data_IF_641458463634
#
_entry.id   IF_641458463634
#
_cell.length_a   1.000
_cell.length_b   1.000
_cell.length_c   1.000
_cell.angle_alpha   90.00
_cell.angle_beta   90.00
_cell.angle_gamma   90.00
#
_symmetry.space_group_name_H-M   'P 1'
#
loop_
_entity.id
_entity.type
_entity.pdbx_description
1 polymer ?
#
# COMPACT_ATOMS: atom_id res chain seq x y z
N UNK A 1 -2.88 33.07 51.69
CA UNK A 1 -2.04 33.50 50.87
C UNK A 1 -2.34 32.22 49.53
N UNK A 2 -3.20 32.49 48.71
CA UNK A 2 -3.21 31.34 47.60
C UNK A 2 -2.11 31.23 46.53
N UNK A 3 -1.95 30.23 45.92
CA UNK A 3 -0.37 29.89 45.41
C UNK A 3 -1.32 29.82 43.43
N UNK A 4 -1.02 30.91 42.99
CA UNK A 4 -1.99 30.56 41.26
C UNK A 4 -0.90 30.02 40.78
N UNK A 5 -0.75 28.75 40.52
CA UNK A 5 -0.10 27.90 39.42
C UNK A 5 -0.85 28.39 37.93
N UNK A 6 -0.24 29.07 37.17
CA UNK A 6 0.18 29.38 35.85
C UNK A 6 0.26 28.09 35.03
N UNK A 7 -0.22 27.48 34.41
CA UNK A 7 -0.09 26.45 33.57
C UNK A 7 0.16 26.95 32.10
N UNK A 8 1.69 27.23 31.71
CA UNK A 8 1.87 27.75 30.66
C UNK A 8 1.64 26.28 29.66
N UNK A 9 0.46 26.68 29.13
CA UNK A 9 0.54 25.35 27.83
C UNK A 9 1.02 26.04 26.46
N UNK A 10 1.99 25.45 25.91
CA UNK A 10 3.20 25.61 25.13
C UNK A 10 2.27 25.19 24.41
N UNK A 11 1.54 25.76 23.14
CA UNK A 11 0.35 25.47 21.86
C UNK A 11 1.48 25.08 21.08
N UNK A 12 2.34 24.15 20.75
CA UNK A 12 2.93 24.14 19.57
C UNK A 12 1.95 23.82 18.49
N UNK A 13 1.63 24.91 17.69
CA UNK A 13 0.92 24.86 16.41
C UNK A 13 1.46 24.46 15.49
N UNK A 14 1.65 23.08 14.94
CA UNK A 14 2.10 22.88 13.64
C UNK A 14 0.79 23.30 12.90
N UNK A 15 1.54 23.92 12.04
CA UNK A 15 1.01 24.51 10.80
C UNK A 15 1.11 23.46 9.62
N UNK A 16 0.33 22.43 9.92
CA UNK A 16 -0.10 21.21 8.63
C UNK A 16 -0.02 22.26 7.36
N UNK A 17 1.09 22.66 6.92
CA UNK A 17 0.43 22.95 5.52
C UNK A 17 -0.01 21.78 4.75
N UNK A 18 -0.98 21.72 4.70
CA UNK A 18 -1.44 20.32 3.32
C UNK A 18 -0.88 20.89 1.80
N UNK A 19 0.24 20.87 1.80
CA UNK A 19 0.62 20.98 0.47
C UNK A 19 -0.20 20.42 -0.76
N UNK A 20 -0.95 20.94 -1.35
CA UNK A 20 -1.86 20.99 -2.40
C UNK A 20 -1.50 20.56 -3.59
N UNK A 21 -0.32 20.35 -3.53
CA UNK A 21 0.65 19.48 -4.59
C UNK A 21 1.59 18.10 -4.32
N UNK A 22 0.76 17.28 -4.29
CA UNK A 22 0.91 15.87 -4.55
C UNK A 22 1.68 15.79 -5.47
N UNK A 23 3.28 15.18 -5.33
CA UNK A 23 4.27 14.95 -6.59
C UNK A 23 3.66 13.87 -7.39
N UNK A 24 3.89 14.70 -8.81
CA UNK A 24 2.95 14.16 -10.10
C UNK A 24 3.08 12.75 -10.26
N UNK A 25 4.18 11.87 -9.48
CA UNK A 25 3.58 10.61 -9.03
C UNK A 25 3.33 9.70 -7.69
N UNK A 26 2.44 10.69 -7.35
CA UNK A 26 1.66 10.14 -6.16
C UNK A 26 0.42 8.94 -6.43
N UNK A 27 0.63 7.59 -5.58
CA UNK A 27 -0.36 7.16 -5.97
C UNK A 27 -1.72 7.35 -5.38
N UNK A 28 -2.70 7.43 -5.95
CA UNK A 28 -4.08 7.95 -5.17
C UNK A 28 -4.51 6.64 -4.26
N UNK A 29 -4.30 5.55 -5.21
CA UNK A 29 -4.83 4.32 -4.75
C UNK A 29 -3.91 3.32 -4.37
N UNK A 30 -4.23 2.17 -3.43
CA UNK A 30 -2.97 1.17 -2.83
C UNK A 30 -3.40 -0.15 -2.70
N UNK A 31 -3.43 -1.01 -3.10
CA UNK A 31 -4.18 -2.71 -3.26
C UNK A 31 -2.68 -2.71 -2.37
N UNK A 32 -3.12 -3.59 -1.35
CA UNK A 32 -2.14 -4.54 -0.44
C UNK A 32 -2.39 -6.01 -0.25
N UNK A 33 -1.44 -6.83 -0.91
CA UNK A 33 -2.13 -8.27 0.12
C UNK A 33 -1.09 -8.58 0.45
N UNK A 34 -1.11 -9.43 1.37
CA UNK A 34 -0.01 -10.37 2.04
C UNK A 34 -0.78 -11.80 1.92
N UNK A 35 0.10 -12.95 1.96
CA UNK A 35 0.02 -14.45 1.46
C UNK A 35 0.88 -14.75 2.09
N UNK A 36 0.78 -16.22 2.36
CA UNK A 36 1.32 -17.42 2.59
C UNK A 36 1.74 -17.75 0.94
N UNK A 37 3.17 -17.80 1.00
CA UNK A 37 3.74 -18.54 -0.33
C UNK A 37 4.61 -19.84 0.21
N UNK A 38 4.00 -20.89 -0.37
CA UNK A 38 5.12 -22.17 0.45
C UNK A 38 6.17 -22.16 -0.31
N UNK A 39 6.64 -21.73 -1.46
CA UNK A 39 7.59 -21.73 -2.69
C UNK A 39 8.37 -20.27 -3.36
N UNK A 40 8.76 -19.39 -2.49
CA UNK A 40 8.93 -18.35 -2.74
C UNK A 40 9.39 -17.64 -4.42
N UNK A 41 10.24 -19.10 -4.55
CA UNK A 41 11.33 -18.57 -6.04
C UNK A 41 10.21 -19.20 -7.12
N UNK A 42 8.85 -20.18 -6.42
CA UNK A 42 7.99 -20.09 -7.39
C UNK A 42 7.31 -18.79 -7.61
N UNK A 43 6.36 -18.49 -6.41
CA UNK A 43 5.55 -17.26 -6.66
C UNK A 43 6.43 -16.09 -7.01
N UNK A 44 7.35 -15.82 -6.91
CA UNK A 44 7.99 -14.46 -7.74
C UNK A 44 8.48 -14.79 -9.44
N UNK A 45 8.69 -15.96 -9.45
CA UNK A 45 8.39 -16.37 -11.03
C UNK A 45 7.33 -15.91 -11.84
N UNK A 46 6.27 -16.89 -10.87
CA UNK A 46 4.86 -16.83 -11.38
C UNK A 46 4.45 -14.69 -11.60
N UNK A 47 4.68 -14.24 -10.57
CA UNK A 47 4.51 -13.10 -10.23
C UNK A 47 5.47 -12.17 -11.49
N UNK A 48 6.77 -12.57 -11.60
CA UNK A 48 7.40 -11.71 -13.22
C UNK A 48 7.16 -11.89 -14.24
N UNK A 49 6.21 -13.44 -14.37
CA UNK A 49 5.82 -13.85 -15.33
C UNK A 49 4.38 -12.59 -16.19
N UNK A 50 4.05 -12.83 -14.88
CA UNK A 50 2.88 -11.79 -14.89
C UNK A 50 2.58 -10.35 -15.33
N UNK A 51 3.54 -9.72 -14.75
CA UNK A 51 4.01 -8.41 -14.57
C UNK A 51 5.00 -7.80 -16.35
N UNK A 52 5.63 -9.09 -16.67
CA UNK A 52 6.56 -9.16 -18.05
C UNK A 52 5.18 -9.68 -19.65
N UNK A 53 3.65 -10.16 -18.97
CA UNK A 53 2.95 -10.22 -20.09
C UNK A 53 2.45 -8.51 -20.51
N UNK A 54 2.42 -8.84 -22.13
CA UNK A 54 1.87 -8.17 -22.88
C UNK A 54 0.85 -7.10 -22.50
N UNK A 55 -0.10 -7.75 -21.59
CA UNK A 55 -1.17 -7.53 -21.49
C UNK A 55 -1.17 -6.10 -19.71
N UNK A 56 -0.07 -6.76 -19.34
CA UNK A 56 0.55 -5.72 -17.66
C UNK A 56 0.95 -4.76 -17.87
N UNK A 57 2.33 -5.14 -18.82
CA UNK A 57 3.53 -4.01 -18.85
C UNK A 57 3.27 -3.39 -19.89
N UNK A 58 2.32 -3.14 -20.45
CA UNK A 58 1.86 -1.63 -21.15
C UNK A 58 1.49 -0.83 -20.20
N UNK A 59 0.55 -1.21 -19.49
CA UNK A 59 0.17 -0.19 -18.39
C UNK A 59 1.02 0.49 -17.35
N UNK A 60 2.10 0.04 -17.23
CA UNK A 60 3.03 0.54 -16.49
C UNK A 60 2.81 0.91 -15.25
N UNK A 61 2.10 -0.25 -14.32
CA UNK A 61 1.91 -0.47 -12.72
C UNK A 61 3.51 -0.48 -12.34
N UNK A 62 3.18 0.59 -11.10
CA UNK A 62 3.93 0.41 -10.25
C UNK A 62 3.90 0.02 -8.97
N UNK A 63 4.35 -1.75 -8.59
CA UNK A 63 4.29 -2.43 -7.90
C UNK A 63 5.39 -3.06 -7.14
N UNK A 64 5.29 -3.44 -5.87
CA UNK A 64 6.68 -3.57 -4.91
C UNK A 64 6.05 -4.89 -4.41
N UNK A 65 6.71 -6.36 -4.66
CA UNK A 65 6.83 -7.73 -4.40
C UNK A 65 7.84 -7.75 -3.00
N UNK A 66 7.18 -8.03 -1.79
CA UNK A 66 8.63 -8.13 -0.82
C UNK A 66 8.29 -9.22 0.50
N UNK A 67 9.39 -9.56 0.77
CA UNK A 67 9.26 -10.65 1.84
C UNK A 67 8.80 -10.10 3.52
N UNK A 68 7.83 -10.44 4.05
CA UNK A 68 7.85 -10.25 5.31
C UNK A 68 8.74 -11.00 6.29
N UNK A 69 9.39 -10.07 6.90
CA UNK A 69 10.37 -10.18 7.67
C UNK A 69 10.04 -10.66 9.60
N UNK A 70 8.79 -9.78 9.68
CA UNK A 70 8.27 -9.83 11.17
C UNK A 70 6.62 -9.80 11.10
N UNK A 71 5.90 -10.14 11.42
CA UNK A 71 4.72 -9.88 10.88
C UNK A 71 3.76 -10.09 12.36
N UNK A 72 4.48 -10.55 13.30
CA UNK A 72 4.12 -10.76 14.37
C UNK A 72 2.95 -11.62 15.34
N UNK A 73 1.48 -11.51 14.26
CA UNK A 73 0.18 -12.35 14.81
C UNK A 73 -0.44 -12.84 13.49
N UNK A 74 0.29 -13.13 12.15
CA UNK A 74 -0.23 -13.55 11.16
C UNK A 74 0.92 -14.50 10.30
N UNK A 75 0.04 -15.21 9.49
CA UNK A 75 1.33 -16.47 8.85
C UNK A 75 1.78 -15.95 7.61
N UNK A 76 1.60 -14.92 7.36
CA UNK A 76 2.01 -14.25 5.62
C UNK A 76 3.39 -14.28 5.78
N UNK A 77 4.08 -14.46 4.66
CA UNK A 77 5.43 -14.66 4.37
C UNK A 77 5.85 -13.50 3.51
N UNK A 78 4.72 -13.32 2.50
CA UNK A 78 5.41 -12.27 1.25
C UNK A 78 4.07 -11.40 1.44
N UNK A 79 4.16 -10.08 0.64
CA UNK A 79 3.49 -9.31 0.01
C UNK A 79 3.45 -8.89 -1.31
N UNK A 80 2.73 -8.32 -1.33
CA UNK A 80 3.00 -7.46 -3.05
C UNK A 80 1.75 -5.83 -2.40
N UNK A 81 2.42 -4.88 -3.27
CA UNK A 81 1.70 -3.72 -3.13
C UNK A 81 1.60 -2.70 -4.41
N UNK A 82 0.55 -2.63 -5.17
CA UNK A 82 0.34 -2.39 -5.73
C UNK A 82 -0.50 -0.71 -5.91
N UNK A 83 0.40 -0.02 -6.55
CA UNK A 83 -0.16 1.73 -6.43
C UNK A 83 -0.76 1.99 -7.80
N UNK A 84 -1.59 2.79 -7.73
CA UNK A 84 -2.23 3.39 -9.01
C UNK A 84 -2.60 4.59 -9.01
N UNK A 85 -2.43 5.47 -9.92
CA UNK A 85 -2.52 6.97 -10.27
C UNK A 85 -3.87 7.61 -9.92
N UNK A 86 -4.83 6.85 -10.28
CA UNK A 86 -6.47 6.96 -10.19
C UNK A 86 -7.12 6.08 -10.48
N UNK A 87 -8.59 5.73 -10.15
CA UNK A 87 -9.72 4.95 -9.86
C UNK A 87 -9.53 4.21 -10.91
N UNK A 88 -9.16 4.82 -12.73
CA UNK A 88 -9.62 4.08 -14.18
C UNK A 88 -8.37 3.19 -14.01
N UNK A 89 -7.04 3.66 -13.65
CA UNK A 89 -5.85 2.35 -13.24
C UNK A 89 -6.29 1.07 -12.73
N UNK A 90 -7.13 1.57 -11.50
CA UNK A 90 -7.20 0.36 -10.71
C UNK A 90 -8.50 -0.87 -11.44
N UNK A 91 -8.85 0.12 -11.56
CA UNK A 91 -10.35 -0.54 -12.42
C UNK A 91 -9.73 -1.32 -13.26
N UNK A 92 -8.65 -0.90 -14.33
CA UNK A 92 -7.70 -1.55 -15.32
C UNK A 92 -7.17 -2.83 -14.87
N UNK A 93 -6.63 -2.14 -13.67
CA UNK A 93 -5.40 -3.75 -13.04
C UNK A 93 -6.79 -4.90 -12.91
N UNK A 94 -7.66 -4.41 -12.13
CA UNK A 94 -8.64 -5.62 -11.30
C UNK A 94 -9.58 -6.78 -12.91
N UNK A 95 -9.81 -5.78 -14.23
CA UNK A 95 -9.97 -6.36 -15.48
C UNK A 95 -8.87 -7.77 -16.27
N UNK A 96 -7.40 -6.59 -16.21
CA UNK A 96 -6.70 -7.52 -16.53
C UNK A 96 -6.58 -8.77 -15.86
N UNK A 97 -6.57 -8.77 -14.25
CA UNK A 97 -6.23 -9.80 -13.49
C UNK A 97 -7.10 -10.96 -13.97
N UNK A 98 -8.96 -9.98 -14.31
CA UNK A 98 -9.81 -11.02 -13.79
C UNK A 98 -9.83 -11.86 -15.67
N UNK A 99 -9.74 -10.65 -16.26
CA UNK A 99 -10.54 -11.62 -17.70
C UNK A 99 -8.69 -11.79 -18.75
N UNK A 100 -8.45 -11.00 -18.57
CA UNK A 100 -7.11 -11.50 -19.22
C UNK A 100 -6.31 -12.82 -19.27
N UNK A 101 -5.68 -13.41 -20.70
CA UNK A 101 -5.24 -14.97 -20.46
C UNK A 101 -3.85 -15.00 -19.58
N UNK A 102 -3.04 -13.99 -19.40
CA UNK A 102 -2.08 -14.02 -18.34
C UNK A 102 -2.42 -13.76 -16.95
N UNK A 103 -3.46 -13.24 -16.48
CA UNK A 103 -4.51 -12.88 -15.18
C UNK A 103 -4.56 -14.04 -15.26
N UNK A 104 -5.59 -15.28 -15.93
CA UNK A 104 -5.93 -16.48 -15.74
C UNK A 104 -4.69 -17.60 -15.19
N UNK A 105 -3.65 -17.32 -16.32
CA UNK A 105 -2.62 -18.51 -15.94
C UNK A 105 -1.98 -17.65 -14.39
N UNK A 106 -1.88 -16.51 -14.28
CA UNK A 106 -1.17 -16.43 -13.36
C UNK A 106 -1.83 -16.93 -11.66
N UNK A 107 -3.03 -17.04 -11.59
CA UNK A 107 -4.20 -17.33 -10.75
C UNK A 107 -3.86 -18.38 -10.51
N UNK A 108 -4.23 -19.82 -11.85
CA UNK A 108 -4.03 -20.97 -11.81
C UNK A 108 -2.65 -21.21 -11.39
N UNK A 109 -1.43 -20.61 -11.58
CA UNK A 109 -0.01 -21.21 -11.09
C UNK A 109 0.01 -20.75 -9.83
N UNK A 110 -0.45 -19.56 -8.96
CA UNK A 110 -0.42 -19.30 -7.69
C UNK A 110 -1.28 -20.35 -6.67
N UNK A 111 -3.04 -20.50 -7.02
CA UNK A 111 -3.08 -21.88 -6.88
C UNK A 111 -2.54 -22.86 -6.62
N UNK A 112 -1.87 -23.53 -7.65
CA UNK A 112 -0.97 -25.04 -7.57
C UNK A 112 -0.18 -25.02 -6.83
N UNK A 113 0.66 -23.58 -6.59
CA UNK A 113 1.43 -23.27 -5.56
C UNK A 113 0.98 -23.83 -4.07
N UNK A 114 -0.08 -23.47 -3.95
CA UNK A 114 -0.72 -23.21 -2.54
C UNK A 114 -0.85 -22.04 -1.82
N UNK A 115 -0.55 -21.07 -2.79
CA UNK A 115 -0.75 -19.51 -1.96
C UNK A 115 -2.01 -19.58 -0.87
N UNK A 116 -1.75 -19.22 0.00
CA UNK A 116 -3.05 -18.40 0.87
C UNK A 116 -2.61 -16.67 1.02
N UNK A 117 -3.92 -16.44 0.65
CA UNK A 117 -4.49 -14.78 0.80
C UNK A 117 -4.50 -14.43 2.19
N UNK A 118 -4.18 -14.24 3.15
CA UNK A 118 -3.80 -13.69 3.90
C UNK A 118 -4.98 -12.44 4.71
N UNK A 119 -4.27 -11.25 3.75
CA UNK A 119 -5.01 -10.12 3.90
C UNK A 119 -5.00 -9.49 2.33
N UNK A 120 -5.96 -8.81 2.26
CA UNK A 120 -6.59 -7.87 1.12
C UNK A 120 -7.02 -6.62 1.19
N UNK A 121 -6.31 -5.76 1.39
CA UNK A 121 -6.95 -4.28 1.58
C UNK A 121 -6.63 -3.26 0.40
N UNK A 122 -7.48 -2.21 -0.10
CA UNK A 122 -7.51 -1.23 -0.44
C UNK A 122 -7.51 0.17 0.49
N UNK A 123 -6.47 0.85 -0.11
CA UNK A 123 -5.98 2.21 0.79
C UNK A 123 -6.74 3.55 -0.40
N UNK A 124 -7.08 4.44 0.18
CA UNK A 124 -6.81 5.45 -0.60
C UNK A 124 -6.40 6.38 0.08
N UNK A 125 -5.13 6.89 -0.63
CA UNK A 125 -4.76 7.96 0.18
C UNK A 125 -5.56 9.51 0.18
N UNK A 126 -5.83 9.89 1.57
CA UNK A 126 -6.77 11.54 1.49
C UNK A 126 -5.59 12.44 1.61
N UNK A 127 -4.45 12.09 2.54
CA UNK A 127 -3.49 13.38 2.63
C UNK A 127 -1.92 12.74 2.81
N UNK A 128 -1.41 13.05 1.94
CA UNK A 128 -0.04 12.92 1.83
C UNK A 128 1.14 14.01 2.76
N UNK A 129 1.70 13.65 3.46
CA UNK A 129 2.70 14.42 4.27
C UNK A 129 4.24 14.16 3.68
N UNK A 130 4.96 14.77 2.70
CA UNK A 130 6.16 14.81 2.19
C UNK A 130 7.02 15.73 3.40
N UNK A 131 8.13 15.03 3.85
CA UNK A 131 9.37 15.67 4.80
C UNK A 131 10.39 15.72 3.41
N UNK A 132 10.40 17.31 3.66
CA UNK A 132 11.94 17.98 3.15
C UNK A 132 12.66 17.21 2.92
N UNK A 133 13.52 17.10 1.83
CA UNK A 133 14.60 16.72 1.49
C UNK A 133 14.94 15.14 1.89
N UNK A 134 13.22 14.06 1.93
CA UNK A 134 13.53 12.62 1.63
C UNK A 134 13.52 12.02 0.21
N UNK A 135 14.45 11.53 -0.10
CA UNK A 135 14.17 10.61 -1.39
C UNK A 135 14.43 9.30 -0.58
N UNK A 136 13.33 8.93 -0.88
CA UNK A 136 13.03 7.32 -0.52
C UNK A 136 13.48 6.08 -1.05
N UNK A 137 14.74 6.13 -1.50
CA UNK A 137 15.80 5.04 -2.12
C UNK A 137 15.76 4.15 -1.14
N UNK A 138 15.99 4.33 -0.07
CA UNK A 138 16.36 3.15 1.06
C UNK A 138 15.29 3.43 2.33
N UNK A 139 14.42 3.86 2.14
CA UNK A 139 13.32 4.35 3.67
C UNK A 139 13.10 2.93 4.01
N UNK A 140 12.51 2.97 5.29
CA UNK A 140 11.61 2.41 6.14
C UNK A 140 10.46 2.63 6.38
N UNK A 141 9.55 1.68 5.81
CA UNK A 141 8.22 2.10 6.02
C UNK A 141 7.57 1.36 7.31
N UNK A 142 6.93 2.39 8.08
CA UNK A 142 6.04 2.17 9.47
C UNK A 142 4.59 2.16 8.89
N UNK A 143 3.68 1.32 8.99
CA UNK A 143 2.18 0.71 8.85
C UNK A 143 1.85 0.87 9.79
N UNK A 144 0.58 1.63 10.52
CA UNK A 144 -0.15 1.54 11.31
C UNK A 144 -1.84 1.49 10.71
N UNK A 145 -2.18 0.45 11.79
CA UNK A 145 -3.54 0.33 11.56
C UNK A 145 -4.92 0.92 12.53
N UNK A 146 -5.34 1.66 12.36
CA UNK A 146 -6.05 2.00 13.53
C UNK A 146 -7.55 2.22 12.99
N UNK A 147 -8.38 1.21 14.44
CA UNK A 147 -9.93 1.77 13.96
C UNK A 147 -10.46 3.12 14.57
N UNK A 148 -11.01 3.58 13.27
CA UNK A 148 -11.36 5.04 13.46
C UNK A 148 -12.97 4.64 13.77
N UNK A 149 -13.30 5.25 14.85
CA UNK A 149 -14.17 5.31 15.64
C UNK A 149 -15.27 6.39 15.18
N UNK A 150 -14.41 7.74 14.87
CA UNK A 150 -15.37 8.64 14.36
C UNK A 150 -14.57 9.36 13.09
N UNK A 151 -15.25 9.02 12.01
CA UNK A 151 -14.31 9.59 10.72
C UNK A 151 -14.01 11.05 10.63
N UNK A 152 -15.55 11.84 11.14
CA UNK A 152 -15.31 13.42 11.28
C UNK A 152 -14.35 13.51 12.62
N UNK A 153 -13.69 13.29 12.95
CA UNK A 153 -12.93 13.84 14.12
C UNK A 153 -11.29 13.55 13.56
N UNK A 154 -11.22 12.55 12.99
CA UNK A 154 -9.71 11.55 11.97
C UNK A 154 -9.35 12.37 11.25
N UNK A 155 -10.27 12.93 10.20
CA UNK A 155 -9.49 13.55 8.98
C UNK A 155 -10.37 15.09 9.17
N UNK A 156 -9.91 16.02 10.10
CA UNK A 156 -10.18 17.68 10.15
C UNK A 156 -10.01 17.72 8.18
N UNK A 157 -11.01 18.20 7.79
CA UNK A 157 -11.18 18.51 6.13
C UNK A 157 -10.85 20.26 6.26
#
# INVERSE_FOLDING_TARGET
>A
MKKTFIAFALIFGFQLSADDHLPANYSMYQTNFLFNCPVAERCFAAFDKYMNSPEVAKEKFEVDFFAVQQNGWDDSTHGVSWYYKDADQYAKAGQIFSTSKAGREFRKTMNDIGVEIISDTLTVHSIGVTLKGNTVDNGVSLRWSLEVTDPAKFVPL
#
